data_IF_515821262689
#
_entry.id   IF_515821262689
#
_cell.length_a   1.000
_cell.length_b   1.000
_cell.length_c   1.000
_cell.angle_alpha   90.00
_cell.angle_beta   90.00
_cell.angle_gamma   90.00
#
_symmetry.space_group_name_H-M   'P 1'
#
loop_
_entity.id
_entity.type
_entity.pdbx_description
1 polymer ?
#
# COMPACT_ATOMS: atom_id res chain seq x y z
N UNK A 1 1.80 1.80 24.61
CA UNK A 1 0.63 2.09 23.80
C UNK A 1 1.20 4.17 22.84
N UNK A 2 1.12 3.22 22.08
CA UNK A 2 0.74 4.58 20.76
C UNK A 2 -0.18 5.67 20.72
N UNK A 3 0.00 6.76 20.46
CA UNK A 3 -0.81 7.93 20.22
C UNK A 3 -0.85 8.44 18.87
N UNK A 4 -2.10 8.35 17.92
CA UNK A 4 -2.15 8.75 16.52
C UNK A 4 -3.13 10.04 17.05
N UNK A 5 -1.81 11.02 16.43
CA UNK A 5 -2.05 12.51 17.63
C UNK A 5 -2.19 13.35 15.67
N UNK A 6 -1.60 12.77 14.68
CA UNK A 6 -1.47 13.79 13.65
C UNK A 6 -1.70 12.98 12.37
N UNK A 7 -2.37 13.72 10.89
CA UNK A 7 -2.94 13.53 9.82
C UNK A 7 -2.28 13.52 9.15
N UNK A 8 -2.28 12.91 7.57
CA UNK A 8 -1.73 13.46 6.68
C UNK A 8 -2.37 12.98 5.46
N UNK A 9 -2.58 13.49 3.93
CA UNK A 9 -3.01 13.00 2.94
C UNK A 9 -2.03 12.43 2.43
N UNK A 10 -2.51 11.72 1.04
CA UNK A 10 -1.21 10.64 0.89
C UNK A 10 -2.38 10.28 -0.50
N UNK A 11 -1.94 11.40 -1.83
CA UNK A 11 -2.09 11.28 -3.32
C UNK A 11 -1.39 10.08 -3.93
N UNK A 12 -2.07 8.49 -4.55
CA UNK A 12 -1.32 8.04 -5.37
C UNK A 12 -2.09 8.00 -7.29
N UNK A 13 -1.26 8.13 -7.78
CA UNK A 13 -1.68 8.58 -9.14
C UNK A 13 -2.01 7.90 -10.11
N UNK A 14 -3.02 7.61 -11.18
CA UNK A 14 -3.17 6.68 -12.20
C UNK A 14 -2.92 5.32 -11.67
N UNK A 15 -3.88 5.00 -11.14
CA UNK A 15 -4.28 3.58 -10.70
C UNK A 15 -5.43 3.26 -11.68
N UNK A 16 -5.06 1.99 -12.31
CA UNK A 16 -6.26 1.41 -12.63
C UNK A 16 -7.47 1.07 -11.86
N UNK A 17 -8.42 1.56 -12.65
CA UNK A 17 -10.05 1.54 -12.19
C UNK A 17 -10.50 0.26 -11.93
N UNK A 18 -9.73 -0.94 -12.12
CA UNK A 18 -10.42 -2.38 -11.62
C UNK A 18 -9.19 -2.61 -10.27
N UNK A 19 -8.83 -2.07 -9.58
CA UNK A 19 -7.87 -1.59 -8.32
C UNK A 19 -8.32 -1.23 -7.11
N UNK A 20 -9.94 -0.36 -7.39
CA UNK A 20 -10.69 0.05 -6.56
C UNK A 20 -10.83 -0.46 -5.92
N UNK A 21 -11.76 -1.86 -5.84
CA UNK A 21 -12.34 -2.91 -5.13
C UNK A 21 -11.40 -3.91 -4.25
N UNK A 22 -10.12 -3.62 -4.65
CA UNK A 22 -9.16 -4.67 -4.32
C UNK A 22 -8.28 -3.67 -2.99
N UNK A 23 -7.96 -2.34 -3.14
CA UNK A 23 -7.85 -1.41 -1.74
C UNK A 23 -8.76 -1.10 -1.09
N UNK A 24 -8.66 -2.01 -0.40
CA UNK A 24 -9.27 -2.62 1.27
C UNK A 24 -8.37 -2.13 2.65
N UNK A 25 -9.06 -1.18 3.35
CA UNK A 25 -8.31 -0.38 4.43
C UNK A 25 -8.42 -1.63 5.60
N UNK A 26 -9.73 -2.31 5.36
CA UNK A 26 -10.11 -2.61 7.06
C UNK A 26 -10.96 -4.18 6.07
N UNK A 27 -10.99 -5.20 7.10
CA UNK A 27 -11.38 -6.53 7.03
C UNK A 27 -13.06 -5.95 6.44
N UNK A 28 -13.63 -6.51 5.86
CA UNK A 28 -15.47 -6.62 6.16
C UNK A 28 -16.06 -7.24 6.76
N UNK A 29 -15.42 -8.57 7.08
CA UNK A 29 -16.14 -9.20 8.52
C UNK A 29 -15.40 -8.66 9.76
N UNK A 30 -14.54 -7.72 9.73
CA UNK A 30 -13.94 -7.35 11.02
C UNK A 30 -13.65 -6.02 10.78
N UNK A 31 -14.28 -5.14 11.08
CA UNK A 31 -14.26 -3.81 11.19
C UNK A 31 -13.00 -3.12 11.38
N UNK A 32 -12.40 -3.54 12.88
CA UNK A 32 -11.77 -3.09 13.49
C UNK A 32 -10.26 -3.46 13.45
N UNK A 33 -9.99 -4.26 12.25
CA UNK A 33 -8.82 -5.04 12.16
C UNK A 33 -8.21 -3.98 10.59
N UNK A 34 -6.96 -3.44 10.76
CA UNK A 34 -6.43 -2.51 9.52
C UNK A 34 -5.75 -3.38 8.97
N UNK A 35 -6.20 -3.75 7.62
CA UNK A 35 -5.70 -5.06 6.59
C UNK A 35 -4.57 -4.03 6.10
N UNK A 36 -4.00 -2.87 5.78
CA UNK A 36 -2.92 -1.72 5.71
C UNK A 36 -2.73 -0.79 6.74
N UNK A 37 -1.23 -0.95 7.21
CA UNK A 37 -0.99 -0.21 7.92
C UNK A 37 0.83 -0.04 7.39
N UNK A 38 1.64 1.21 7.77
CA UNK A 38 2.75 1.48 7.68
C UNK A 38 3.03 1.31 9.29
N UNK A 39 4.11 0.32 9.24
CA UNK A 39 5.55 0.47 10.52
C UNK A 39 6.66 0.18 10.26
N UNK A 40 7.39 1.64 9.98
CA UNK A 40 8.68 1.29 9.80
C UNK A 40 9.09 2.19 10.26
N UNK A 41 10.81 2.72 10.48
CA UNK A 41 11.40 3.80 10.48
C UNK A 41 12.07 4.42 9.60
N UNK A 42 12.36 5.62 10.45
CA UNK A 42 13.05 6.61 10.01
C UNK A 42 13.73 6.91 11.26
N UNK A 43 15.35 7.51 10.58
CA UNK A 43 16.17 7.87 11.40
C UNK A 43 16.11 7.49 13.06
N UNK A 44 15.63 6.27 12.96
CA UNK A 44 15.47 5.62 14.54
C UNK A 44 14.11 5.78 15.27
N UNK A 45 13.85 6.44 14.46
CA UNK A 45 12.42 6.90 15.31
C UNK A 45 11.16 5.68 14.48
N UNK A 46 10.38 5.71 15.49
CA UNK A 46 9.47 4.32 14.60
C UNK A 46 8.26 5.08 14.16
N UNK A 47 7.86 5.29 13.29
CA UNK A 47 6.47 5.36 12.16
C UNK A 47 5.32 4.62 11.91
N UNK A 48 4.10 4.64 12.99
CA UNK A 48 3.13 4.24 12.90
C UNK A 48 2.25 5.04 11.92
N UNK A 49 1.88 4.74 10.58
CA UNK A 49 0.54 5.06 9.66
C UNK A 49 -0.60 4.39 9.67
N UNK A 50 -1.75 4.73 9.66
CA UNK A 50 -2.67 3.98 9.37
C UNK A 50 -3.58 4.59 8.14
N UNK A 51 -3.93 4.22 7.15
CA UNK A 51 -5.14 5.05 6.16
C UNK A 51 -6.21 4.21 7.02
N UNK A 52 -6.80 5.45 7.31
CA UNK A 52 -8.21 5.56 7.81
C UNK A 52 -9.55 5.59 6.51
N UNK A 53 -9.21 6.43 5.43
CA UNK A 53 -10.20 6.49 4.15
C UNK A 53 -9.29 6.74 3.21
N UNK A 54 -10.44 6.04 2.32
CA UNK A 54 -9.77 6.77 1.12
C UNK A 54 -10.40 7.13 -0.37
N UNK A 55 -10.09 7.86 -0.96
CA UNK A 55 -11.42 8.52 -1.88
C UNK A 55 -10.77 8.07 -3.52
N UNK A 56 -11.15 8.32 -4.40
CA UNK A 56 -10.89 8.26 -5.80
C UNK A 56 -11.72 8.95 -6.66
N UNK A 57 -10.97 9.90 -7.63
CA UNK A 57 -11.04 10.64 -8.52
C UNK A 57 -10.81 9.79 -10.12
N UNK A 58 -11.67 9.47 -10.40
CA UNK A 58 -11.91 8.58 -11.64
C UNK A 58 -11.43 9.40 -12.93
N UNK A 59 -10.93 8.91 -13.92
CA UNK A 59 -10.67 9.02 -15.22
C UNK A 59 -10.45 8.13 -16.36
N UNK A 60 -11.05 8.34 -17.22
CA UNK A 60 -11.01 7.24 -18.38
C UNK A 60 -11.02 5.64 -17.52
N UNK A 61 -9.67 4.90 -17.93
CA UNK A 61 -9.70 3.62 -17.66
C UNK A 61 -8.76 3.46 -15.96
N UNK A 62 -8.21 4.91 -15.59
CA UNK A 62 -7.49 5.01 -14.31
C UNK A 62 -8.31 6.15 -13.54
N UNK A 63 -7.60 6.17 -11.70
CA UNK A 63 -8.34 6.91 -10.91
C UNK A 63 -7.18 7.45 -10.03
N UNK A 64 -6.91 8.45 -9.49
CA UNK A 64 -6.01 8.77 -8.72
C UNK A 64 -6.86 8.58 -7.22
N UNK A 65 -5.95 8.06 -6.33
CA UNK A 65 -6.53 7.69 -4.66
C UNK A 65 -5.65 8.41 -3.53
N UNK A 66 -6.87 9.43 -3.19
CA UNK A 66 -6.27 10.08 -1.85
C UNK A 66 -6.56 9.35 -0.48
N UNK A 67 -5.42 9.07 -0.19
CA UNK A 67 -5.96 8.28 1.39
C UNK A 67 -5.50 9.31 2.55
N UNK A 68 -6.58 9.28 3.72
CA UNK A 68 -5.76 10.11 4.92
C UNK A 68 -5.74 9.38 5.89
N UNK A 69 -3.99 9.24 6.29
CA UNK A 69 -3.61 8.66 7.25
C UNK A 69 -3.57 9.37 8.99
N UNK A 70 -3.61 8.38 9.81
CA UNK A 70 -3.09 9.10 11.16
C UNK A 70 -2.02 8.36 11.50
N UNK A 71 -1.54 9.27 12.29
CA UNK A 71 -0.20 8.50 12.40
C UNK A 71 0.35 9.17 13.84
N UNK A 72 1.92 8.59 14.18
CA UNK A 72 1.97 9.16 15.97
C UNK A 72 3.43 9.97 15.74
N UNK A 73 3.65 10.45 14.50
CA UNK A 73 4.60 11.26 14.18
C UNK A 73 3.75 12.81 13.67
N UNK A 74 4.16 14.17 14.10
CA UNK A 74 4.15 14.85 13.41
C UNK A 74 4.17 15.42 11.88
N UNK A 75 3.78 15.98 11.15
CA UNK A 75 4.14 16.23 9.51
C UNK A 75 5.08 16.27 9.21
N UNK A 76 5.45 17.90 10.18
CA UNK A 76 6.97 18.70 9.96
C UNK A 76 8.24 17.34 10.12
N UNK A 77 8.20 16.31 10.86
CA UNK A 77 8.99 15.25 11.05
C UNK A 77 8.64 14.06 9.95
N UNK A 78 8.56 13.97 9.01
CA UNK A 78 8.20 13.29 8.04
C UNK A 78 8.48 12.99 6.86
N UNK A 79 8.98 12.37 6.41
CA UNK A 79 9.50 12.38 5.11
C UNK A 79 8.53 12.09 4.28
N UNK A 80 7.38 12.82 3.41
CA UNK A 80 5.90 12.13 2.97
C UNK A 80 6.31 11.60 1.97
N UNK A 81 7.80 11.21 0.83
CA UNK A 81 8.00 10.36 0.06
C UNK A 81 8.18 9.05 0.31
N UNK A 82 8.81 9.10 1.73
CA UNK A 82 9.12 7.60 2.13
C UNK A 82 7.28 6.99 2.51
N UNK A 83 6.71 8.39 3.12
CA UNK A 83 5.51 7.27 3.71
C UNK A 83 4.76 6.94 2.37
N UNK A 84 4.44 7.99 1.06
CA UNK A 84 4.02 7.59 -0.02
C UNK A 84 4.69 6.09 -0.08
N UNK A 85 6.03 5.88 -0.59
CA UNK A 85 6.56 4.55 -0.98
C UNK A 85 6.19 3.17 -0.38
N UNK A 86 5.95 3.73 1.31
CA UNK A 86 5.77 2.54 1.78
C UNK A 86 4.19 2.26 1.53
N UNK A 87 3.36 3.42 1.43
CA UNK A 87 2.10 3.07 1.02
C UNK A 87 1.87 2.66 -0.06
N UNK A 88 2.45 2.93 -1.36
CA UNK A 88 2.19 1.78 -2.50
C UNK A 88 3.08 0.42 -2.78
N UNK A 89 4.00 0.34 -1.55
CA UNK A 89 4.36 -0.98 -1.23
C UNK A 89 2.93 -1.69 -1.18
N UNK A 90 2.51 -1.25 -0.03
CA UNK A 90 1.58 -2.11 0.48
C UNK A 90 0.12 -2.44 -0.18
N UNK A 91 0.15 -1.58 -1.03
CA UNK A 91 -0.96 -1.68 -2.26
C UNK A 91 -0.35 -2.34 -3.62
N UNK A 92 0.80 -2.36 -3.58
CA UNK A 92 1.41 -3.23 -4.62
C UNK A 92 1.61 -2.54 -6.09
N UNK A 93 1.63 -0.85 -5.90
CA UNK A 93 2.33 -0.09 -6.65
C UNK A 93 3.11 0.24 -7.09
N UNK A 94 4.25 -0.22 -5.89
CA UNK A 94 5.55 0.04 -6.16
C UNK A 94 6.12 -1.16 -6.48
N UNK A 95 7.36 -1.26 -6.88
CA UNK A 95 8.29 -2.58 -6.88
C UNK A 95 7.58 -3.33 -7.29
N UNK A 96 6.58 -2.92 -8.66
CA UNK A 96 5.62 -4.58 -9.16
C UNK A 96 6.53 -5.48 -9.50
N UNK A 97 6.10 -6.74 -9.23
CA UNK A 97 6.43 -8.24 -9.30
C UNK A 97 5.76 -8.47 -10.74
N UNK A 98 6.37 -9.16 -11.78
CA UNK A 98 5.98 -9.31 -12.41
C UNK A 98 5.36 -11.27 -12.27
N UNK A 99 4.54 -11.09 -13.20
CA UNK A 99 4.72 -12.94 -13.25
C UNK A 99 6.34 -13.79 -13.86
N UNK A 100 6.58 -12.47 -14.27
CA UNK A 100 7.98 -13.36 -14.99
C UNK A 100 9.07 -13.33 -13.88
N UNK A 101 9.19 -12.44 -13.17
CA UNK A 101 9.79 -12.04 -12.08
C UNK A 101 9.53 -13.52 -10.80
N UNK A 102 8.55 -13.67 -10.87
CA UNK A 102 7.87 -15.00 -10.23
C UNK A 102 8.35 -16.27 -10.38
N UNK A 103 8.52 -16.22 -12.18
CA UNK A 103 9.43 -17.46 -12.39
C UNK A 103 10.40 -17.40 -12.47
N UNK A 104 11.59 -16.41 -13.10
CA UNK A 104 12.73 -15.87 -12.18
C UNK A 104 13.04 -16.32 -10.95
N UNK A 105 12.54 -16.29 -10.00
CA UNK A 105 12.78 -16.62 -8.54
C UNK A 105 12.15 -18.24 -8.49
N UNK A 106 11.47 -18.82 -9.12
CA UNK A 106 11.73 -20.19 -9.61
C UNK A 106 13.09 -20.75 -9.80
N UNK A 107 14.17 -20.29 -9.80
CA UNK A 107 15.22 -20.80 -9.91
C UNK A 107 15.45 -22.48 -10.77
N UNK A 108 14.88 -22.64 -11.99
CA UNK A 108 14.98 -23.75 -12.35
C UNK A 108 14.37 -25.19 -12.06
N UNK A 109 13.36 -24.43 -11.21
CA UNK A 109 11.86 -25.76 -10.45
C UNK A 109 10.76 -25.71 -11.42
N UNK A 110 11.01 -27.00 -12.77
CA UNK A 110 10.32 -27.08 -13.60
C UNK A 110 8.31 -27.12 -12.87
N UNK A 111 8.56 -27.59 -11.88
CA UNK A 111 7.21 -28.23 -11.50
C UNK A 111 6.59 -26.36 -11.00
N UNK A 112 7.06 -26.09 -10.16
CA UNK A 112 6.96 -24.38 -10.10
C UNK A 112 6.71 -23.30 -10.98
N UNK A 113 7.25 -23.65 -12.08
CA UNK A 113 7.33 -22.66 -13.47
C UNK A 113 5.87 -23.07 -13.90
N UNK A 114 5.50 -24.34 -13.94
CA UNK A 114 4.56 -24.51 -14.95
C UNK A 114 3.48 -24.20 -14.30
N UNK A 115 3.82 -24.52 -12.61
CA UNK A 115 2.22 -24.34 -12.03
C UNK A 115 1.93 -22.29 -12.39
N UNK A 116 2.91 -22.15 -12.19
CA UNK A 116 2.40 -20.37 -12.28
C UNK A 116 1.99 -19.56 -13.82
N UNK A 117 2.88 -20.42 -14.90
CA UNK A 117 2.60 -20.51 -15.86
C UNK A 117 0.99 -20.39 -16.57
N UNK A 118 0.73 -21.33 -15.52
CA UNK A 118 -0.76 -21.95 -15.35
C UNK A 118 -2.18 -20.77 -15.26
N UNK A 119 -1.78 -20.07 -14.33
CA UNK A 119 -2.59 -18.84 -13.26
C UNK A 119 -2.94 -18.29 -14.82
#
# INVERSE_FOLDING_TARGET
>A
MFLLNNEIKIKIEYLPIQWIPKIELFYPDLPQFPIIYINSFNNNERILAFPVTVSYEIFDDYCDATFLLLLNQPQQSLNLDFIKHELENRIGVSDKISVQDMIDCCNGHTDYESFIKDL
#
